data_IF_406750725208
#
_entry.id   IF_406750725208
#
_cell.length_a   1.000
_cell.length_b   1.000
_cell.length_c   1.000
_cell.angle_alpha   90.00
_cell.angle_beta   90.00
_cell.angle_gamma   90.00
#
_symmetry.space_group_name_H-M   'P 1'
#
loop_
_entity.id
_entity.type
_entity.pdbx_description
1 polymer ?
#
# COMPACT_ATOMS: atom_id res chain seq x y z
N UNK A 1 1.06 7.69 28.49
CA UNK A 1 0.80 7.69 27.03
C UNK A 1 2.87 7.66 26.44
N UNK A 2 2.45 6.72 25.43
CA UNK A 2 3.31 6.21 25.05
C UNK A 2 4.25 7.36 23.75
N UNK A 3 5.20 7.60 23.50
CA UNK A 3 5.84 8.02 22.67
C UNK A 3 5.43 8.15 21.20
N UNK A 4 5.03 6.84 20.83
CA UNK A 4 4.57 6.08 19.58
C UNK A 4 3.19 6.28 19.09
N UNK A 5 2.58 6.78 20.13
CA UNK A 5 0.77 6.94 20.40
C UNK A 5 1.03 8.77 20.05
N UNK A 6 1.93 9.46 20.25
CA UNK A 6 2.28 10.92 19.67
C UNK A 6 2.37 11.22 18.44
N UNK A 7 3.36 10.26 17.96
CA UNK A 7 3.68 10.33 16.52
C UNK A 7 2.34 9.71 16.04
N UNK A 8 1.56 8.91 16.56
CA UNK A 8 0.43 8.64 15.53
C UNK A 8 -1.19 9.42 16.20
N UNK A 9 -1.18 10.19 17.12
CA UNK A 9 -2.30 10.97 17.11
C UNK A 9 -1.91 12.30 16.60
N UNK A 10 -1.21 12.82 16.19
CA UNK A 10 -1.05 14.30 15.15
C UNK A 10 -2.36 13.38 14.01
N UNK A 11 -3.35 14.09 13.61
CA UNK A 11 -3.99 13.11 12.55
C UNK A 11 -2.89 13.71 11.60
N UNK A 12 -2.09 12.78 10.59
CA UNK A 12 -2.04 12.64 9.18
C UNK A 12 -3.25 13.02 8.28
N UNK A 13 -3.96 14.16 8.42
CA UNK A 13 -5.13 14.03 7.39
C UNK A 13 -3.96 13.24 5.82
N UNK A 14 -4.55 12.10 5.76
CA UNK A 14 -4.21 11.37 4.82
C UNK A 14 -4.85 12.35 3.64
N UNK A 15 -4.33 13.43 2.71
CA UNK A 15 -4.82 13.75 1.93
C UNK A 15 -5.13 12.81 0.71
N UNK A 16 -6.06 12.10 0.56
CA UNK A 16 -6.20 11.22 -0.78
C UNK A 16 -5.74 12.20 -1.61
N UNK A 17 -4.59 11.31 -2.93
CA UNK A 17 -4.37 11.92 -4.13
C UNK A 17 -3.18 11.74 -4.29
N UNK A 18 -2.97 13.19 -5.00
CA UNK A 18 -2.07 13.63 -5.44
C UNK A 18 -0.94 14.02 -4.36
N UNK A 19 -1.54 14.87 -2.93
CA UNK A 19 -0.76 14.70 -1.67
C UNK A 19 -0.28 14.17 -1.28
N UNK A 20 -0.83 12.68 -1.28
CA UNK A 20 -0.62 11.77 -0.12
C UNK A 20 0.75 11.51 -0.38
N UNK A 21 1.45 11.69 1.28
CA UNK A 21 2.62 11.11 1.11
C UNK A 21 3.76 10.38 0.48
N UNK A 22 2.70 8.97 0.43
CA UNK A 22 3.03 7.30 0.24
C UNK A 22 3.01 7.35 -1.03
N UNK A 23 2.18 8.63 -1.79
CA UNK A 23 1.75 8.17 -3.40
C UNK A 23 3.03 8.30 -4.51
N UNK A 24 3.25 6.84 -5.08
CA UNK A 24 3.88 6.78 -6.10
C UNK A 24 5.62 6.35 -5.05
N UNK A 25 5.33 6.04 -4.00
CA UNK A 25 6.71 5.13 -3.40
C UNK A 25 6.09 3.54 -2.99
N UNK A 26 7.50 2.77 -3.17
CA UNK A 26 7.01 1.27 -3.53
C UNK A 26 8.21 1.19 -2.31
N UNK A 27 8.05 0.54 -1.21
CA UNK A 27 8.71 -0.22 0.09
C UNK A 27 8.88 -1.72 -0.72
N UNK A 28 10.16 -2.01 -0.82
CA UNK A 28 10.44 -3.55 -0.85
C UNK A 28 11.17 -4.26 0.68
N UNK A 29 10.57 -5.30 1.00
CA UNK A 29 10.86 -6.12 2.50
C UNK A 29 11.49 -7.21 1.45
N UNK A 30 12.37 -7.48 2.12
CA UNK A 30 13.28 -8.95 1.39
C UNK A 30 13.55 -9.58 3.15
N UNK A 31 13.96 -10.41 3.24
CA UNK A 31 14.70 -11.45 4.48
C UNK A 31 13.83 -12.71 4.29
N UNK A 32 14.93 -14.04 4.97
CA UNK A 32 14.26 -15.41 5.03
C UNK A 32 12.56 -15.55 5.28
N UNK A 33 12.43 -16.85 5.53
CA UNK A 33 11.31 -16.91 6.70
C UNK A 33 11.79 -17.20 8.32
N UNK A 34 11.24 -16.70 9.17
CA UNK A 34 11.64 -16.61 10.24
C UNK A 34 12.61 -15.07 10.53
N UNK A 35 13.18 -14.63 9.67
CA UNK A 35 13.84 -13.36 10.16
C UNK A 35 12.93 -11.90 10.67
N UNK A 36 11.89 -12.16 10.77
CA UNK A 36 10.96 -11.25 11.60
C UNK A 36 10.23 -10.12 10.67
N UNK A 37 10.41 -9.92 9.60
CA UNK A 37 10.16 -9.17 8.44
C UNK A 37 8.65 -8.23 8.67
N UNK A 38 7.90 -9.23 9.17
CA UNK A 38 6.55 -8.71 9.66
C UNK A 38 6.43 -7.66 10.87
N UNK A 39 7.26 -8.05 11.66
CA UNK A 39 7.81 -7.45 12.95
C UNK A 39 8.50 -5.89 12.46
N UNK A 40 9.69 -6.31 12.07
CA UNK A 40 10.19 -4.98 11.21
C UNK A 40 9.31 -4.08 10.46
N UNK A 41 8.68 -4.53 10.01
CA UNK A 41 7.21 -3.71 9.08
C UNK A 41 6.42 -2.84 9.48
N UNK A 42 5.77 -3.64 10.81
CA UNK A 42 5.26 -3.40 12.08
C UNK A 42 5.53 -2.22 12.64
N UNK A 43 6.95 -2.09 13.04
CA UNK A 43 7.59 -1.59 13.82
C UNK A 43 8.12 -0.01 13.10
N UNK A 44 8.63 -0.36 11.79
CA UNK A 44 8.80 0.86 10.51
C UNK A 44 7.78 2.04 10.70
N UNK A 45 6.78 1.19 9.92
CA UNK A 45 5.99 1.62 9.13
C UNK A 45 4.43 1.80 10.10
N UNK A 46 4.32 1.44 11.30
CA UNK A 46 3.20 1.51 12.23
C UNK A 46 2.06 0.68 11.24
N UNK A 47 2.02 -0.44 11.18
CA UNK A 47 1.05 -1.38 10.39
C UNK A 47 0.44 -1.67 11.45
N UNK A 48 -0.96 -1.55 11.61
CA UNK A 48 -2.11 -2.06 12.92
C UNK A 48 -2.09 -3.75 12.64
N UNK A 49 -2.24 -4.54 13.37
CA UNK A 49 -2.06 -5.79 13.13
C UNK A 49 -3.49 -6.06 12.48
N UNK A 50 -4.81 -5.25 12.54
CA UNK A 50 -6.06 -5.51 11.79
C UNK A 50 -5.99 -5.11 10.40
N UNK A 51 -5.39 -3.81 10.33
CA UNK A 51 -5.78 -3.19 8.86
C UNK A 51 -4.06 -3.38 7.99
N UNK A 52 -4.30 -3.46 6.91
CA UNK A 52 -3.05 -3.18 5.97
C UNK A 52 -2.50 -2.18 5.59
N UNK A 53 -2.63 -0.80 6.22
CA UNK A 53 -2.12 0.44 5.77
C UNK A 53 -1.03 0.54 6.90
N UNK A 54 -0.30 1.57 6.31
CA UNK A 54 0.79 2.33 7.49
C UNK A 54 0.16 3.11 7.91
N UNK A 55 0.81 4.25 8.91
CA UNK A 55 0.67 5.51 9.68
C UNK A 55 1.24 6.22 8.41
N UNK A 56 1.83 6.25 7.46
CA UNK A 56 2.14 6.47 5.95
C UNK A 56 1.32 6.27 4.91
N UNK A 57 0.18 5.91 4.69
CA UNK A 57 -0.94 5.63 3.70
C UNK A 57 -0.31 4.44 2.88
N UNK A 58 0.92 3.94 3.08
CA UNK A 58 1.55 2.71 2.30
C UNK A 58 0.15 1.60 2.47
N UNK A 59 0.06 0.87 1.36
CA UNK A 59 -0.58 -0.40 1.65
C UNK A 59 0.37 -1.62 1.12
N UNK A 60 -0.06 -2.05 2.32
CA UNK A 60 0.80 -3.62 2.62
C UNK A 60 0.21 -4.87 1.58
N UNK A 61 1.12 -5.31 0.57
CA UNK A 61 0.75 -6.37 -0.61
C UNK A 61 1.38 -7.67 0.05
N UNK A 62 0.36 -8.40 1.12
CA UNK A 62 1.95 -9.87 1.47
C UNK A 62 0.61 -10.98 0.67
N UNK A 63 1.46 -11.68 0.47
CA UNK A 63 0.48 -12.97 -0.03
C UNK A 63 0.43 -13.86 1.05
N UNK A 64 1.28 -13.59 2.25
CA UNK A 64 0.97 -15.01 3.02
C UNK A 64 0.06 -14.74 3.89
N UNK A 65 -0.35 -13.24 4.49
CA UNK A 65 -1.32 -12.63 4.84
C UNK A 65 -2.62 -13.10 4.22
N UNK A 66 -2.74 -12.97 2.66
CA UNK A 66 -3.81 -13.51 1.83
C UNK A 66 -4.27 -14.99 1.76
N UNK A 67 -3.37 -15.60 2.59
CA UNK A 67 -3.38 -17.16 2.43
C UNK A 67 -3.83 -17.77 4.19
N UNK A 68 -3.33 -17.12 4.91
CA UNK A 68 -3.73 -17.37 6.26
C UNK A 68 -5.33 -16.98 6.43
N UNK A 69 -5.97 -15.91 5.42
CA UNK A 69 -7.33 -15.41 5.71
C UNK A 69 -8.29 -16.65 4.80
N UNK A 70 -7.31 -16.97 3.69
CA UNK A 70 -8.61 -17.77 2.85
C UNK A 70 -8.30 -19.42 4.15
N UNK A 71 -7.20 -19.64 4.11
CA UNK A 71 -7.13 -20.66 5.29
C UNK A 71 -8.29 -20.81 6.10
N UNK A 72 -8.44 -19.79 6.78
CA UNK A 72 -9.38 -19.74 8.23
C UNK A 72 -11.18 -19.60 7.74
N UNK A 73 -10.82 -18.87 6.34
CA UNK A 73 -12.36 -19.24 5.54
C UNK A 73 -13.07 -20.13 5.26
N UNK A 74 -12.00 -21.19 4.50
CA UNK A 74 -12.56 -22.48 4.58
C UNK A 74 -12.25 -23.55 5.44
N UNK A 75 -12.30 -23.44 6.81
CA UNK A 75 -11.89 -24.50 8.13
C UNK A 75 -10.61 -24.75 8.51
N UNK A 76 -9.94 -24.43 7.30
CA UNK A 76 -8.26 -24.72 7.57
C UNK A 76 -7.57 -24.59 8.60
N UNK A 77 -6.82 -25.21 9.22
CA UNK A 77 -5.71 -24.93 10.22
C UNK A 77 -4.47 -23.88 9.14
N UNK A 78 -4.19 -23.09 10.34
CA UNK A 78 -2.33 -22.44 9.43
C UNK A 78 -1.30 -23.21 9.75
N UNK A 79 -1.44 -24.13 10.39
CA UNK A 79 -0.01 -25.06 10.73
C UNK A 79 -0.16 -26.14 9.82
N UNK A 80 0.67 -25.89 8.57
CA UNK A 80 0.74 -27.04 7.69
C UNK A 80 2.52 -27.85 7.41
N UNK A 81 2.49 -27.90 8.58
CA UNK A 81 3.78 -29.10 9.09
C UNK A 81 3.14 -30.48 9.39
N UNK A 82 1.63 -30.08 10.45
CA UNK A 82 0.68 -31.08 10.76
C UNK A 82 -0.08 -31.41 9.83
N UNK A 83 0.16 -30.88 8.94
CA UNK A 83 -1.39 -31.01 7.50
C UNK A 83 -0.55 -32.78 6.54
N UNK A 84 -1.24 -33.40 6.48
CA UNK A 84 -1.42 -34.68 5.63
C UNK A 84 -0.52 -34.34 4.17
N UNK A 85 0.21 -34.93 3.70
CA UNK A 85 0.62 -34.69 2.31
C UNK A 85 0.60 -34.37 1.29
N UNK A 86 -0.81 -35.13 1.05
CA UNK A 86 -1.64 -35.41 0.27
C UNK A 86 -2.56 -33.73 -0.18
N UNK A 87 -2.79 -33.75 1.03
CA UNK A 87 -4.03 -32.11 1.35
C UNK A 87 -2.70 -30.64 1.23
N UNK A 88 -2.08 -31.13 1.95
CA UNK A 88 -0.69 -29.36 1.88
C UNK A 88 -0.25 -29.70 0.16
N UNK A 89 -0.57 -31.13 -0.65
CA UNK A 89 0.30 -30.62 -1.83
C UNK A 89 -1.61 -29.76 -2.65
N UNK A 90 -2.61 -30.40 -2.54
CA UNK A 90 -4.02 -30.03 -2.89
C UNK A 90 -4.15 -28.73 -2.69
N UNK A 91 -3.49 -27.89 -0.91
CA UNK A 91 -3.83 -26.63 -0.63
C UNK A 91 -3.02 -25.79 -1.45
N UNK A 92 -1.27 -26.30 -2.18
CA UNK A 92 -0.40 -25.45 -2.18
C UNK A 92 -0.01 -25.65 -3.46
N UNK A 93 -1.21 -26.24 -4.67
CA UNK A 93 -1.05 -26.42 -5.97
C UNK A 93 -1.47 -24.79 -6.58
N UNK A 94 -0.36 -24.48 -7.14
CA UNK A 94 -0.98 -22.80 -7.72
C UNK A 94 -1.84 -23.10 -8.83
N UNK A 95 -1.67 -24.22 -9.90
CA UNK A 95 -2.19 -24.50 -10.80
C UNK A 95 -3.98 -24.50 -10.42
N UNK A 96 -4.12 -25.30 -9.32
CA UNK A 96 -5.58 -25.60 -8.78
C UNK A 96 -6.70 -24.28 -8.67
N UNK A 97 -7.56 -24.33 -8.59
CA UNK A 97 -8.78 -22.87 -9.11
C UNK A 97 -9.60 -23.18 -7.55
N UNK A 98 -9.48 -24.11 -7.32
CA UNK A 98 -10.49 -24.03 -6.02
C UNK A 98 -10.18 -24.17 -4.69
N UNK A 99 -10.45 -24.76 -3.36
CA UNK A 99 -9.53 -24.50 -2.32
C UNK A 99 -8.18 -25.15 -2.36
N UNK A 100 -8.27 -26.56 -3.34
CA UNK A 100 -7.10 -27.34 -3.15
C UNK A 100 -6.06 -26.21 -3.90
N UNK A 101 -6.56 -25.14 -4.31
CA UNK A 101 -5.42 -24.20 -4.43
C UNK A 101 -5.34 -22.73 -4.05
N UNK A 102 -5.73 -22.86 -2.94
CA UNK A 102 -5.84 -21.77 -2.35
C UNK A 102 -4.86 -20.51 -2.30
N UNK A 103 -3.30 -21.02 -2.14
CA UNK A 103 -1.39 -20.43 -2.95
C UNK A 103 -2.21 -19.65 -3.51
N UNK A 104 -2.56 -20.44 -5.08
CA UNK A 104 -2.66 -20.00 -6.40
C UNK A 104 -3.49 -18.44 -5.75
N UNK A 105 -4.87 -19.06 -5.14
CA UNK A 105 -5.74 -17.97 -4.90
C UNK A 105 -5.24 -16.68 -4.14
N UNK A 106 -4.61 -17.16 -3.09
CA UNK A 106 -4.01 -16.33 -2.31
C UNK A 106 -2.80 -15.16 -3.53
N UNK A 107 -2.38 -15.47 -4.29
CA UNK A 107 -1.45 -14.70 -5.27
C UNK A 107 -2.10 -14.21 -6.46
N UNK A 108 -3.32 -14.81 -6.70
CA UNK A 108 -4.28 -13.79 -7.65
C UNK A 108 -4.83 -12.76 -6.84
N UNK A 109 -5.44 -13.02 -5.56
CA UNK A 109 -6.04 -11.69 -4.82
C UNK A 109 -4.74 -10.87 -4.52
N UNK A 110 -3.41 -11.33 -4.46
CA UNK A 110 -2.76 -10.01 -4.06
C UNK A 110 -2.23 -9.70 -5.53
N UNK A 111 -2.03 -10.37 -6.93
CA UNK A 111 -1.82 -9.51 -7.86
C UNK A 111 -2.56 -8.49 -8.15
N UNK A 112 -4.02 -8.73 -7.82
CA UNK A 112 -5.14 -7.82 -8.58
C UNK A 112 -4.82 -6.93 -7.43
N UNK A 113 -4.74 -6.76 -6.41
CA UNK A 113 -4.63 -5.89 -5.51
C UNK A 113 -3.79 -5.07 -5.18
N UNK A 114 -2.52 -5.59 -5.85
CA UNK A 114 -0.95 -4.72 -6.57
C UNK A 114 -1.56 -4.10 -7.70
N UNK A 115 -2.20 -4.49 -8.88
CA UNK A 115 -2.73 -3.88 -9.39
C UNK A 115 -3.49 -2.52 -9.73
N UNK A 116 -4.53 -2.72 -8.81
CA UNK A 116 -5.38 -1.42 -8.48
C UNK A 116 -4.54 -0.18 -7.82
N UNK A 117 -3.50 -0.62 -6.65
CA UNK A 117 -2.41 -0.05 -6.43
C UNK A 117 -1.90 0.97 -6.99
N UNK A 118 -1.41 0.22 -8.32
CA UNK A 118 -0.62 0.59 -9.18
C UNK A 118 -1.10 1.21 -10.24
N UNK A 119 -2.39 1.27 -10.57
CA UNK A 119 -3.51 1.74 -10.81
C UNK A 119 -3.98 3.10 -10.42
N UNK A 120 -4.00 3.46 -9.36
CA UNK A 120 -4.17 4.61 -8.53
C UNK A 120 -3.16 5.05 -7.89
N UNK A 121 -1.96 4.59 -8.22
CA UNK A 121 -0.26 4.83 -8.14
C UNK A 121 -0.26 5.13 -6.46
N UNK A 122 -0.82 4.94 -5.91
CA UNK A 122 -1.24 4.45 -4.15
C UNK A 122 0.57 3.72 -3.81
N UNK A 123 0.93 4.24 -2.49
CA UNK A 123 1.96 4.00 -2.15
C UNK A 123 1.82 2.41 -1.60
N UNK A 124 2.79 1.63 -1.49
CA UNK A 124 2.88 0.43 -1.27
C UNK A 124 4.20 -0.36 -0.35
N UNK A 125 3.97 -0.99 0.27
CA UNK A 125 4.70 -2.03 1.02
C UNK A 125 4.60 -3.41 0.34
N UNK A 126 5.80 -4.03 -0.15
CA UNK A 126 5.54 -5.04 -1.28
C UNK A 126 6.51 -6.09 0.01
N UNK A 127 5.41 -7.28 0.37
CA UNK A 127 6.41 -8.05 1.05
C UNK A 127 6.98 -8.99 0.61
N UNK A 128 8.30 -9.94 0.56
CA UNK A 128 8.67 -10.93 0.05
C UNK A 128 9.74 -11.69 0.60
N UNK A 129 10.27 -12.70 0.05
CA UNK A 129 11.65 -13.16 0.74
C UNK A 129 12.81 -12.77 0.58
N UNK A 130 12.57 -12.58 -0.90
CA UNK A 130 14.00 -12.21 -1.60
C UNK A 130 14.86 -13.10 -2.07
N UNK A 131 14.54 -14.75 -2.28
CA UNK A 131 15.13 -15.53 -2.72
C UNK A 131 15.27 -15.31 -4.25
N UNK A 132 14.76 -14.86 -5.19
CA UNK A 132 14.00 -14.47 -6.69
C UNK A 132 14.74 -13.41 -6.76
N UNK A 133 15.80 -12.67 -7.28
CA UNK A 133 16.44 -11.32 -7.33
C UNK A 133 16.00 -11.22 -8.44
N UNK A 134 16.12 -12.20 -9.98
CA UNK A 134 15.05 -11.52 -10.92
C UNK A 134 13.79 -10.83 -10.76
N UNK A 135 13.01 -11.73 -9.89
CA UNK A 135 11.75 -11.19 -9.55
C UNK A 135 11.54 -10.19 -9.05
N UNK A 136 12.38 -9.54 -8.02
CA UNK A 136 12.29 -8.11 -7.23
C UNK A 136 13.16 -7.18 -8.64
N UNK A 137 13.61 -7.55 -8.66
CA UNK A 137 14.18 -6.32 -10.33
C UNK A 137 13.33 -6.16 -11.29
N UNK A 138 12.39 -7.18 -11.88
CA UNK A 138 11.35 -6.73 -12.56
C UNK A 138 10.60 -5.99 -11.97
N UNK A 139 9.82 -6.27 -10.96
CA UNK A 139 8.90 -5.81 -10.37
C UNK A 139 9.52 -4.04 -10.04
N UNK A 140 10.98 -3.43 -9.79
CA UNK A 140 11.24 -2.57 -9.99
C UNK A 140 10.95 -1.65 -10.50
N UNK A 141 11.77 -2.53 -11.66
CA UNK A 141 11.87 -1.83 -13.13
C UNK A 141 10.19 -1.04 -13.39
N UNK A 142 9.11 -2.29 -13.38
CA UNK A 142 7.96 -1.87 -14.20
C UNK A 142 7.33 -0.41 -13.21
N UNK A 143 7.82 -0.68 -11.73
CA UNK A 143 7.21 0.36 -10.82
C UNK A 143 7.82 1.41 -10.96
N UNK A 144 9.22 1.74 -11.54
CA UNK A 144 10.04 2.53 -11.39
C UNK A 144 9.27 3.36 -13.24
N UNK A 145 9.21 2.75 -14.42
CA UNK A 145 8.78 2.69 -15.60
C UNK A 145 7.55 3.48 -15.31
N UNK A 146 6.52 3.44 -14.43
CA UNK A 146 5.29 4.04 -13.99
C UNK A 146 5.39 5.27 -12.94
N UNK A 147 6.57 5.33 -12.49
CA UNK A 147 6.70 6.87 -11.70
C UNK A 147 6.65 6.39 -10.61
N UNK A 148 7.03 5.23 -9.78
CA UNK A 148 7.48 4.97 -8.61
C UNK A 148 9.04 5.42 -8.18
N UNK A 149 8.93 6.34 -6.83
CA UNK A 149 10.50 5.64 -6.27
C UNK A 149 9.99 4.73 -5.19
N UNK A 150 11.44 4.19 -5.53
CA UNK A 150 11.93 2.45 -4.63
C UNK A 150 12.53 2.44 -3.90
N UNK A 151 11.95 1.73 -2.57
CA UNK A 151 13.15 1.64 -1.08
C UNK A 151 13.39 -0.09 -0.98
N UNK A 152 14.52 -0.14 -0.62
CA UNK A 152 14.28 -1.99 0.12
C UNK A 152 14.70 -1.45 1.22
N UNK A 153 13.68 -2.20 2.23
CA UNK A 153 14.34 -2.99 3.44
C UNK A 153 14.79 -4.15 3.65
N UNK A 154 15.94 -4.48 3.79
CA UNK A 154 16.58 -6.10 4.27
C UNK A 154 16.97 -6.54 5.46
N UNK A 155 16.05 -7.59 5.97
CA UNK A 155 15.67 -7.79 7.65
C UNK A 155 16.61 -9.20 7.54
N UNK A 156 18.05 -8.91 8.17
CA UNK A 156 19.14 -9.88 8.17
C UNK A 156 18.72 -10.30 9.47
N UNK A 157 18.86 -11.84 9.52
CA UNK A 157 19.18 -12.52 10.65
C UNK A 157 19.94 -13.76 10.37
N UNK A 158 20.47 -14.52 11.67
CA UNK A 158 21.28 -15.57 11.78
C UNK A 158 20.41 -16.96 11.01
N UNK A 159 20.93 -17.48 10.56
CA UNK A 159 20.00 -19.19 10.04
C UNK A 159 19.68 -19.36 11.64
N UNK A 160 20.29 -19.55 12.46
CA UNK A 160 19.74 -20.28 14.23
C UNK A 160 18.72 -19.71 14.45
N UNK A 161 18.49 -18.50 14.60
CA UNK A 161 17.34 -17.09 14.67
C UNK A 161 16.43 -17.81 13.97
N UNK A 162 16.62 -17.18 12.73
CA UNK A 162 15.87 -17.72 12.02
C UNK A 162 14.34 -19.15 11.91
N UNK A 163 15.47 -20.25 12.32
CA UNK A 163 14.86 -21.28 12.76
C UNK A 163 13.99 -21.27 13.80
N UNK A 164 14.82 -20.57 15.07
CA UNK A 164 14.18 -20.63 16.52
C UNK A 164 12.89 -20.14 16.27
N UNK A 165 12.53 -18.95 15.64
CA UNK A 165 11.55 -18.53 15.35
C UNK A 165 10.87 -18.79 14.60
N UNK A 166 10.69 -19.72 13.83
CA UNK A 166 10.26 -20.84 12.35
C UNK A 166 9.51 -21.86 13.25
N UNK A 167 9.97 -22.16 14.25
CA UNK A 167 9.46 -23.27 15.37
C UNK A 167 8.46 -22.56 16.16
N UNK A 168 8.45 -21.33 16.75
CA UNK A 168 7.71 -20.61 17.51
C UNK A 168 6.30 -20.07 16.81
N UNK A 169 6.06 -20.45 15.36
CA UNK A 169 4.71 -19.92 14.53
C UNK A 169 4.08 -20.87 14.28
N UNK A 170 3.13 -20.38 14.35
CA UNK A 170 1.39 -20.91 14.00
C UNK A 170 1.57 -22.00 12.91
N UNK A 171 2.26 -20.95 11.96
CA UNK A 171 2.56 -21.83 10.58
C UNK A 171 4.61 -22.23 10.80
N UNK A 172 4.66 -23.13 10.90
CA UNK A 172 6.01 -23.83 10.88
C UNK A 172 6.48 -23.93 9.04
N UNK A 173 7.64 -24.02 9.05
CA UNK A 173 7.96 -24.76 7.69
C UNK A 173 9.43 -25.39 8.21
N UNK A 174 9.40 -26.75 7.40
CA UNK A 174 10.31 -28.05 7.50
C UNK A 174 11.60 -27.01 7.31
N UNK A 175 12.59 -27.33 8.39
CA UNK A 175 13.90 -27.29 9.00
C UNK A 175 15.11 -26.64 7.54
N UNK A 176 14.62 -27.32 6.15
CA UNK A 176 15.72 -27.53 5.45
C UNK A 176 14.83 -25.93 4.43
N UNK A 177 13.81 -25.98 4.23
CA UNK A 177 12.67 -25.22 3.66
C UNK A 177 13.64 -23.59 3.48
N UNK A 178 13.43 -23.88 5.64
CA UNK A 178 13.98 -22.21 6.20
C UNK A 178 15.33 -21.83 5.95
N UNK A 179 16.50 -23.03 5.80
CA UNK A 179 18.05 -22.77 5.23
C UNK A 179 17.94 -22.42 3.62
N UNK A 180 17.37 -23.08 3.00
CA UNK A 180 17.23 -22.84 1.70
C UNK A 180 16.82 -21.58 1.17
N UNK A 181 16.09 -21.09 1.61
CA UNK A 181 15.14 -20.37 1.43
C UNK A 181 16.20 -18.55 1.85
N UNK A 182 16.88 -19.13 3.25
CA UNK A 182 17.86 -18.25 3.89
C UNK A 182 19.12 -18.08 2.88
N UNK A 183 19.91 -19.41 2.57
CA UNK A 183 21.16 -19.05 1.78
C UNK A 183 20.90 -18.32 0.35
N UNK A 184 19.60 -18.54 0.29
CA UNK A 184 19.16 -17.80 -1.21
C UNK A 184 19.86 -16.54 -0.77
N UNK A 185 18.39 -15.86 -0.09
CA UNK A 185 18.31 -14.72 0.46
C UNK A 185 19.66 -13.91 0.90
N UNK A 186 20.23 -14.71 1.53
CA UNK A 186 21.80 -14.30 1.73
C UNK A 186 22.72 -13.86 0.45
N UNK A 187 23.03 -14.63 -0.64
CA UNK A 187 23.57 -14.31 -1.79
C UNK A 187 22.89 -13.43 -2.85
N UNK A 188 21.36 -12.69 -2.33
CA UNK A 188 21.21 -12.02 -3.26
C UNK A 188 21.51 -10.60 -2.68
N UNK A 189 21.99 -10.40 -1.54
CA UNK A 189 21.78 -9.31 -0.31
C UNK A 189 23.08 -8.20 -1.27
N UNK A 190 23.87 -8.65 -1.57
CA UNK A 190 25.09 -7.41 -2.72
C UNK A 190 24.50 -6.65 -3.93
N UNK A 191 23.64 -8.18 -4.36
CA UNK A 191 22.94 -8.08 -5.68
C UNK A 191 22.20 -6.68 -5.73
N UNK A 192 21.14 -6.77 -4.15
CA UNK A 192 20.03 -5.72 -4.03
C UNK A 192 20.42 -4.56 -3.69
N UNK A 193 21.99 -4.42 -3.09
CA UNK A 193 22.32 -3.23 -3.02
C UNK A 193 23.07 -2.62 -3.60
N UNK A 194 23.33 -3.04 -4.67
CA UNK A 194 23.80 -2.21 -5.87
C UNK A 194 22.66 -2.10 -6.89
N UNK A 195 21.42 -2.93 -6.71
CA UNK A 195 20.04 -2.62 -7.52
C UNK A 195 19.19 -1.34 -7.00
N UNK A 196 19.23 -1.36 -5.37
CA UNK A 196 18.55 -0.05 -5.06
C UNK A 196 19.61 1.04 -4.36
N UNK A 197 20.92 0.62 -4.45
CA UNK A 197 21.55 2.03 -4.21
C UNK A 197 21.13 2.61 -3.14
N UNK A 198 21.60 4.20 -2.95
CA UNK A 198 21.38 5.17 -1.29
C UNK A 198 19.53 4.84 -0.68
N UNK A 199 18.67 3.82 -1.59
CA UNK A 199 17.81 3.45 -1.38
C UNK A 199 17.88 2.21 -0.89
N UNK A 200 18.79 1.36 -0.08
CA UNK A 200 18.63 0.35 0.42
C UNK A 200 19.50 -0.20 1.69
N UNK A 201 18.54 -0.59 3.12
CA UNK A 201 18.79 -0.38 4.60
C UNK A 201 18.76 -2.25 4.81
N UNK A 202 19.96 -2.30 5.84
CA UNK A 202 20.08 -3.67 5.99
C UNK A 202 19.08 -3.37 7.42
N UNK A 203 18.40 -3.86 8.40
CA UNK A 203 17.69 -4.30 9.50
C UNK A 203 18.23 -5.64 10.27
N UNK A 204 18.96 -5.53 11.15
CA UNK A 204 19.75 -6.56 11.57
C UNK A 204 18.60 -6.84 12.75
N UNK A 205 17.79 -7.96 12.84
CA UNK A 205 17.21 -8.36 13.70
C UNK A 205 17.53 -10.13 14.14
N UNK A 206 18.45 -10.01 14.77
CA UNK A 206 18.99 -10.98 15.69
C UNK A 206 18.54 -11.00 16.75
N UNK A 207 18.54 -9.90 17.34
CA UNK A 207 18.18 -9.62 18.82
C UNK A 207 16.84 -9.88 19.30
N UNK A 208 16.28 -10.12 20.42
CA UNK A 208 15.28 -10.43 20.70
C UNK A 208 15.28 -9.11 21.82
N UNK A 209 14.79 -8.03 21.09
CA UNK A 209 14.96 -6.83 22.28
C UNK A 209 13.50 -6.74 22.97
N UNK A 210 13.63 -6.17 24.37
CA UNK A 210 12.20 -5.56 24.80
C UNK A 210 11.39 -4.05 24.07
N UNK A 211 10.21 -4.34 24.26
CA UNK A 211 9.35 -3.47 23.25
C UNK A 211 10.06 -2.00 23.23
N UNK A 212 10.40 -1.88 24.56
CA UNK A 212 10.98 0.00 24.18
C UNK A 212 12.10 -0.13 23.66
N UNK A 213 12.91 -0.89 24.02
CA UNK A 213 14.78 -1.08 22.97
C UNK A 213 13.90 -1.02 21.68
N UNK A 214 13.30 -2.12 20.98
CA UNK A 214 12.84 -2.31 19.67
C UNK A 214 12.58 -0.81 19.44
N UNK A 215 11.66 -0.19 20.21
CA UNK A 215 11.03 1.55 19.76
C UNK A 215 11.79 1.85 19.53
N UNK A 216 13.22 2.11 20.12
CA UNK A 216 14.00 2.92 19.91
C UNK A 216 14.55 2.66 18.64
N UNK A 217 15.51 1.81 18.60
CA UNK A 217 15.82 1.24 17.14
C UNK A 217 14.81 1.80 15.97
N UNK A 218 13.74 1.04 16.04
CA UNK A 218 12.58 1.24 14.54
C UNK A 218 13.00 3.13 15.08
N UNK A 219 12.88 4.02 15.70
CA UNK A 219 13.13 5.43 15.34
C UNK A 219 14.24 5.46 14.95
N UNK A 220 15.27 5.18 15.65
CA UNK A 220 16.68 5.43 15.06
C UNK A 220 16.86 4.79 13.26
N UNK A 221 16.60 3.72 12.83
CA UNK A 221 15.81 3.13 11.54
C UNK A 221 15.58 4.08 11.09
N UNK A 222 14.14 4.56 11.09
CA UNK A 222 13.89 5.81 10.39
C UNK A 222 14.61 7.09 10.25
N UNK A 223 15.22 7.55 11.28
CA UNK A 223 15.70 8.91 10.63
C UNK A 223 16.88 8.36 10.00
N UNK A 224 17.74 7.13 10.26
CA UNK A 224 18.42 7.20 9.01
C UNK A 224 17.61 7.03 7.33
N UNK A 225 17.41 7.46 6.89
CA UNK A 225 16.73 7.45 5.46
C UNK A 225 15.39 7.03 5.06
N UNK A 226 14.55 5.86 6.14
CA UNK A 226 12.90 5.68 5.48
C UNK A 226 12.01 6.80 5.46
N UNK A 227 12.12 7.26 6.87
CA UNK A 227 11.13 8.67 6.73
C UNK A 227 11.71 9.64 5.70
N UNK A 228 12.51 10.12 5.55
CA UNK A 228 12.96 11.32 4.32
C UNK A 228 12.88 10.70 3.10
N UNK A 229 12.69 8.93 2.44
CA UNK A 229 12.05 8.48 1.87
C UNK A 229 10.93 8.83 1.35
N UNK A 230 10.03 8.13 2.54
CA UNK A 230 8.76 8.36 2.47
C UNK A 230 8.32 10.10 2.28
N UNK A 231 8.50 11.00 2.95
CA UNK A 231 8.30 12.33 3.20
C UNK A 231 8.56 12.89 2.29
N UNK A 232 9.76 12.96 1.37
CA UNK A 232 9.94 13.56 0.26
C UNK A 232 8.97 13.68 -0.90
N UNK A 233 9.28 14.75 -2.00
CA UNK A 233 8.37 14.34 -2.93
C UNK A 233 9.09 13.39 -4.08
N UNK A 234 8.48 13.29 -5.55
CA UNK A 234 8.47 11.80 -5.94
C UNK A 234 9.78 12.49 -6.74
N UNK A 235 10.39 11.36 -6.81
CA UNK A 235 12.01 11.82 -7.66
C UNK A 235 11.55 11.38 -8.80
N UNK A 236 11.11 10.56 -9.60
CA UNK A 236 10.94 9.83 -11.00
C UNK A 236 10.31 10.45 -11.40
N UNK A 237 11.27 10.91 -12.80
CA UNK A 237 10.67 11.80 -14.07
C UNK A 237 9.00 11.86 -14.28
N UNK A 238 9.33 10.26 -14.83
CA UNK A 238 7.91 9.78 -15.21
C UNK A 238 6.53 10.09 -14.10
N UNK A 239 6.59 9.75 -12.83
CA UNK A 239 5.79 9.96 -11.33
C UNK A 239 5.91 11.55 -11.33
N UNK A 240 6.43 12.62 -11.36
CA UNK A 240 6.25 14.18 -11.43
C UNK A 240 5.52 14.70 -12.87
N UNK A 241 5.61 14.00 -13.91
CA UNK A 241 4.71 14.38 -15.19
C UNK A 241 3.45 13.61 -14.34
N UNK A 242 3.18 12.27 -13.97
CA UNK A 242 1.51 12.19 -13.81
C UNK A 242 1.20 13.26 -12.84
N UNK A 243 1.76 13.48 -11.58
CA UNK A 243 1.29 14.40 -10.73
C UNK A 243 1.12 15.64 -11.01
N UNK A 244 1.86 15.95 -12.01
CA UNK A 244 1.34 17.38 -12.64
C UNK A 244 0.12 17.75 -13.50
N UNK A 245 0.32 16.51 -14.34
CA UNK A 245 -1.38 15.90 -14.67
C UNK A 245 -2.40 15.65 -13.69
N UNK A 246 -2.44 15.20 -12.73
CA UNK A 246 -3.49 15.29 -11.83
C UNK A 246 -3.77 16.40 -11.20
N UNK A 247 -2.68 17.70 -10.96
CA UNK A 247 -3.29 18.59 -10.44
C UNK A 247 -3.97 19.89 -11.25
N UNK A 248 -3.48 19.60 -12.52
CA UNK A 248 -4.63 20.33 -13.66
C UNK A 248 -5.66 20.21 -13.38
N UNK A 249 -5.72 18.38 -13.60
CA UNK A 249 -7.59 18.04 -13.63
C UNK A 249 -8.05 18.31 -12.24
N UNK A 250 -7.75 18.73 -11.33
CA UNK A 250 -7.72 19.28 -10.23
C UNK A 250 -8.70 20.53 -10.17
N UNK A 251 -8.20 21.58 -11.28
CA UNK A 251 -8.17 22.95 -11.17
C UNK A 251 -9.46 23.37 -11.95
N UNK A 252 -9.65 22.63 -13.21
CA UNK A 252 -10.34 22.14 -13.70
C UNK A 252 -11.66 21.37 -13.80
N UNK A 253 -12.68 21.55 -12.27
CA UNK A 253 -13.86 21.20 -11.69
C UNK A 253 -14.34 22.17 -12.12
N UNK A 254 -15.18 21.79 -13.80
CA UNK A 254 -16.33 22.38 -14.19
C UNK A 254 -17.13 21.96 -13.84
N UNK A 255 -17.97 22.06 -12.90
CA UNK A 255 -19.23 22.62 -12.56
C UNK A 255 -20.25 23.08 -13.55
N UNK A 256 -20.94 21.97 -14.23
CA UNK A 256 -22.23 22.54 -15.13
C UNK A 256 -23.12 23.27 -14.56
N UNK A 257 -22.42 24.59 -14.09
CA UNK A 257 -23.86 25.30 -13.42
C UNK A 257 -23.30 26.80 -13.69
N UNK A 258 -24.45 27.89 -13.86
CA UNK A 258 -24.45 29.43 -14.15
C UNK A 258 -24.87 30.32 -12.84
N UNK A 259 -24.68 31.50 -12.93
CA UNK A 259 -25.40 32.47 -11.95
C UNK A 259 -27.35 32.21 -12.81
N UNK A 260 -27.88 32.23 -11.59
CA UNK A 260 -29.00 32.48 -12.22
C UNK A 260 -29.98 30.64 -11.78
N UNK A 261 -28.77 29.61 -12.23
CA UNK A 261 -29.11 28.31 -12.51
C UNK A 261 -30.25 27.98 -10.58
N UNK A 262 -31.14 26.98 -10.52
CA UNK A 262 -31.41 26.32 -9.11
C UNK A 262 -30.79 25.12 -9.01
N UNK A 263 -30.30 25.20 -7.85
CA UNK A 263 -29.45 24.16 -7.14
C UNK A 263 -30.60 23.28 -6.08
N UNK A 264 -30.54 22.33 -5.42
CA UNK A 264 -31.01 21.72 -4.28
C UNK A 264 -30.14 21.71 -2.86
N UNK A 265 -30.63 22.22 -2.10
CA UNK A 265 -30.24 22.26 -0.77
C UNK A 265 -30.58 21.67 0.40
N UNK A 266 -29.94 21.48 1.24
CA UNK A 266 -30.66 21.52 2.60
C UNK A 266 -29.91 19.96 3.16
N UNK A 267 -30.50 19.17 4.29
CA UNK A 267 -30.09 18.26 4.94
C UNK A 267 -30.94 16.57 3.58
N UNK A 268 -31.85 16.87 3.01
CA UNK A 268 -32.42 15.86 1.80
C UNK A 268 -32.09 16.14 0.45
N UNK A 269 -31.29 17.52 0.69
CA UNK A 269 -31.41 18.24 -0.94
C UNK A 269 -32.27 18.24 -1.63
N UNK A 270 -33.66 19.00 -0.96
CA UNK A 270 -34.90 18.96 -1.80
C UNK A 270 -35.34 20.41 -1.48
N UNK A 271 -34.65 21.43 -0.92
CA UNK A 271 -34.72 22.85 -1.14
C UNK A 271 -34.41 23.65 -1.94
N UNK A 272 -34.97 24.25 -2.80
CA UNK A 272 -34.54 24.96 -4.19
C UNK A 272 -33.78 26.27 -3.71
N UNK A 273 -32.66 26.33 -4.14
CA UNK A 273 -32.35 27.47 -4.01
C UNK A 273 -31.50 28.06 -5.05
N UNK A 274 -31.36 29.34 -5.67
CA UNK A 274 -31.20 30.12 -6.80
C UNK A 274 -29.45 30.29 -7.01
N UNK A 275 -28.43 30.42 -7.59
CA UNK A 275 -27.16 30.52 -7.46
C UNK A 275 -26.93 32.13 -7.93
N UNK A 276 -26.66 32.59 -6.74
CA UNK A 276 -25.94 34.30 -6.94
C UNK A 276 -24.80 34.47 -7.12
N UNK A 277 -24.12 33.53 -6.92
CA UNK A 277 -22.44 33.51 -6.97
C UNK A 277 -21.77 32.09 -6.83
N UNK A 278 -20.49 31.84 -7.95
CA UNK A 278 -19.55 30.87 -8.00
C UNK A 278 -18.53 31.05 -7.52
N UNK A 279 -17.91 30.85 -6.52
CA UNK A 279 -16.62 31.49 -6.02
C UNK A 279 -15.76 29.92 -5.89
N UNK A 280 -14.69 30.08 -5.31
CA UNK A 280 -13.40 29.13 -4.90
C UNK A 280 -13.16 29.26 -2.86
N UNK A 281 -12.84 28.30 -2.59
CA UNK A 281 -13.19 28.39 -1.08
C UNK A 281 -11.40 28.53 -0.75
N UNK A 282 -10.91 29.10 0.19
CA UNK A 282 -9.58 29.35 0.81
C UNK A 282 -8.53 28.17 0.24
N UNK A 283 -8.90 26.83 -0.07
CA UNK A 283 -8.42 25.46 -0.55
C UNK A 283 -8.42 25.48 -2.25
N UNK A 284 -8.78 26.66 -2.91
CA UNK A 284 -9.53 26.34 -4.29
C UNK A 284 -10.36 25.42 -4.34
N UNK A 285 -11.22 25.22 -3.75
CA UNK A 285 -12.17 24.33 -3.90
C UNK A 285 -13.78 25.21 -4.54
N UNK A 286 -14.14 24.99 -5.33
CA UNK A 286 -16.16 25.37 -5.51
C UNK A 286 -16.93 25.90 -4.83
N UNK A 287 -16.99 26.90 -4.51
CA UNK A 287 -18.56 27.50 -3.44
C UNK A 287 -19.97 27.72 -4.78
N UNK A 288 -20.30 27.74 -4.20
CA UNK A 288 -21.78 28.38 -4.11
C UNK A 288 -22.60 28.80 -3.65
N UNK A 289 -23.08 30.56 -3.71
CA UNK A 289 -23.77 31.14 -2.81
C UNK A 289 -22.96 31.31 -1.59
N UNK A 290 -20.76 31.21 -1.31
CA UNK A 290 -20.28 30.55 -0.44
C UNK A 290 -20.14 29.25 0.29
N UNK A 291 -20.89 28.51 -0.18
CA UNK A 291 -21.09 26.90 0.35
C UNK A 291 -20.23 26.35 -0.34
N UNK A 292 -20.21 25.20 0.29
CA UNK A 292 -19.22 24.39 -0.63
C UNK A 292 -20.70 23.52 -1.52
N UNK A 293 -19.47 23.55 -3.31
CA UNK A 293 -20.25 22.54 -3.88
C UNK A 293 -20.50 21.39 -3.89
N UNK A 294 -19.89 20.34 -2.84
CA UNK A 294 -19.94 19.26 -2.64
C UNK A 294 -21.57 18.77 -1.68
N UNK A 295 -22.58 19.69 -1.22
CA UNK A 295 -23.60 20.04 -0.46
C UNK A 295 -24.58 19.80 -1.04
N UNK A 296 -24.19 19.98 -2.29
CA UNK A 296 -25.62 20.42 -3.62
C UNK A 296 -26.18 19.42 -4.24
N UNK A 297 -27.47 19.24 -4.74
CA UNK A 297 -28.10 18.11 -5.84
C UNK A 297 -27.86 19.27 -6.99
N UNK A 298 -27.50 19.24 -8.16
CA UNK A 298 -28.00 20.54 -9.21
C UNK A 298 -29.06 19.32 -9.70
N UNK A 299 -30.06 20.19 -10.26
CA UNK A 299 -31.69 20.47 -10.49
C UNK A 299 -31.07 20.58 -12.17
N UNK A 300 -31.00 19.78 -12.84
CA UNK A 300 -31.16 19.70 -14.18
C UNK A 300 -32.60 19.54 -14.17
N UNK A 301 -33.02 20.22 -15.12
CA UNK A 301 -33.98 20.21 -16.09
C UNK A 301 -33.33 19.80 -17.32
N UNK A 302 -33.36 18.75 -17.71
CA UNK A 302 -32.96 17.68 -18.74
C UNK A 302 -34.00 18.32 -19.84
N UNK A 303 -33.94 19.36 -20.23
CA UNK A 303 -34.28 19.55 -21.73
C UNK A 303 -34.12 18.94 -23.41
N UNK A 304 -34.72 17.87 -22.79
CA UNK A 304 -33.59 16.77 -23.83
C UNK A 304 -34.13 17.19 -25.37
N UNK A 305 -34.71 18.34 -26.00
CA UNK A 305 -34.75 19.13 -27.30
C UNK A 305 -33.83 20.37 -27.47
N UNK A 306 -33.13 20.21 -26.78
CA UNK A 306 -32.18 21.39 -27.18
C UNK A 306 -30.69 21.13 -27.48
N UNK A 307 -30.24 20.10 -27.30
CA UNK A 307 -29.08 19.20 -28.19
C UNK A 307 -29.56 18.98 -29.62
N UNK A 308 -30.74 19.01 -30.02
CA UNK A 308 -30.95 18.20 -31.45
C UNK A 308 -31.00 19.76 -32.78
N UNK A 309 -30.84 20.82 -32.29
CA UNK A 309 -30.94 22.05 -33.09
C UNK A 309 -29.24 22.75 -33.54
N UNK A 310 -28.49 21.88 -32.83
CA UNK A 310 -26.78 22.65 -32.97
C UNK A 310 -26.87 21.17 -34.58
N UNK A 311 -26.77 20.63 -34.68
CA UNK A 311 -26.07 19.54 -35.62
C UNK A 311 -26.67 20.25 -37.03
N UNK A 312 -27.73 21.19 -37.47
CA UNK A 312 -28.47 21.04 -38.64
C UNK A 312 -28.44 22.65 -39.15
N UNK A 313 -26.90 23.06 -39.56
CA UNK A 313 -26.75 24.40 -39.76
C UNK A 313 -25.22 24.55 -40.48
#
# INVERSE_FOLDING_TARGET
MNKLTQYLTEPFLIEEGVNDPGILKAVFLAGGPGSGKSFVASGLYGIPKKVNVSAYGLKLVNQDKALETLLKKYGFGTDLDDMPEDLFRQLTDPSAKDYSGLRGYAKDITNQQKKQYMNGRLGMIIDGTGHKYGKIRDQKMKLEEIGYDTYMVFVETSLEIAQARNMERPRKLKPHIVEDSWREVQKNREAFNGLFGRNFIIVNNNDTLKPEAAEKKFEFLMKQGISKFIKRGVKNPQGKKWIEKQKIVKEDINIPVKVGDTILVGKFKNKKMVIKDIGKDKHGMPTINGRKATTFRIHKTVNIFDDFEEEVK
#
